data_IF_957989097012
#
_entry.id   IF_957989097012
#
_cell.length_a   1.000
_cell.length_b   1.000
_cell.length_c   1.000
_cell.angle_alpha   90.00
_cell.angle_beta   90.00
_cell.angle_gamma   90.00
#
_symmetry.space_group_name_H-M   'P 1'
#
loop_
_entity.id
_entity.type
_entity.pdbx_description
1 polymer ?
#
# COMPACT_ATOMS: atom_id res chain seq x y z
N UNK A 1 -10.76 -10.10 -5.18
CA UNK A 1 -8.92 -10.24 -4.39
C UNK A 1 -8.25 -10.47 -5.51
N UNK A 2 -8.07 -9.66 -6.61
CA UNK A 2 -7.19 -9.97 -7.71
C UNK A 2 -5.90 -8.86 -7.76
N UNK A 3 -5.96 -8.06 -6.82
CA UNK A 3 -4.24 -7.21 -7.57
C UNK A 3 -2.90 -7.63 -7.20
N UNK A 4 -2.74 -8.82 -6.76
CA UNK A 4 -1.39 -9.48 -6.58
C UNK A 4 -1.72 -10.39 -7.89
N UNK A 5 -2.30 -10.96 -8.44
CA UNK A 5 -2.31 -11.57 -9.93
C UNK A 5 -2.62 -10.33 -11.19
N UNK A 6 -3.11 -9.66 -11.27
CA UNK A 6 -3.34 -8.28 -11.80
C UNK A 6 -1.82 -7.47 -12.10
N UNK A 7 -0.99 -7.74 -10.56
CA UNK A 7 -0.01 -6.93 -11.10
C UNK A 7 1.15 -8.52 -11.37
N UNK A 8 1.13 -9.25 -11.06
CA UNK A 8 1.62 -10.97 -11.82
C UNK A 8 1.39 -10.56 -13.28
N UNK A 9 0.63 -11.10 -13.93
CA UNK A 9 0.42 -10.44 -15.10
C UNK A 9 0.85 -8.92 -15.88
N UNK A 10 0.39 -8.07 -14.94
CA UNK A 10 1.08 -6.37 -16.26
C UNK A 10 2.54 -6.53 -16.16
N UNK A 11 2.88 -7.27 -15.03
CA UNK A 11 5.02 -6.92 -14.60
C UNK A 11 5.29 -8.19 -15.28
N UNK A 12 4.52 -9.52 -15.79
CA UNK A 12 5.34 -10.76 -15.78
C UNK A 12 6.04 -11.21 -15.03
N UNK A 13 5.87 -11.01 -13.82
CA UNK A 13 6.84 -11.39 -12.91
C UNK A 13 6.23 -12.45 -11.54
N UNK A 14 6.95 -12.82 -11.40
CA UNK A 14 6.30 -13.78 -9.80
C UNK A 14 6.05 -12.94 -8.39
N UNK A 15 4.98 -12.90 -8.34
CA UNK A 15 4.88 -11.97 -6.43
C UNK A 15 4.99 -13.26 -5.59
N UNK A 16 5.98 -13.32 -4.75
CA UNK A 16 5.87 -14.72 -3.90
C UNK A 16 6.10 -13.61 -2.28
N UNK A 17 5.25 -13.41 -1.67
CA UNK A 17 5.21 -13.64 0.17
C UNK A 17 6.31 -14.03 0.34
N UNK A 18 6.75 -12.80 1.28
CA UNK A 18 8.44 -13.03 2.05
C UNK A 18 9.54 -12.91 1.14
N UNK A 19 9.33 -12.81 -0.24
CA UNK A 19 10.61 -12.23 -0.90
C UNK A 19 10.40 -11.04 -1.78
N UNK A 20 9.14 -11.44 -2.47
CA UNK A 20 8.91 -9.98 -2.77
C UNK A 20 8.55 -8.62 -2.51
N UNK A 21 8.95 -8.01 -2.57
CA UNK A 21 9.02 -6.10 -2.02
C UNK A 21 7.83 -5.49 -3.18
N UNK A 22 6.77 -5.06 -3.05
CA UNK A 22 6.21 -4.43 -3.21
C UNK A 22 6.47 -3.20 -3.40
N UNK A 23 6.80 -1.86 -4.03
CA UNK A 23 7.75 -0.55 -3.83
C UNK A 23 6.68 0.63 -5.15
N UNK A 24 5.72 1.35 -4.35
CA UNK A 24 4.67 2.22 -5.18
C UNK A 24 5.32 3.28 -4.72
N UNK A 25 5.26 4.12 -6.17
CA UNK A 25 5.90 5.33 -6.57
C UNK A 25 5.06 6.20 -6.36
N UNK A 26 4.86 7.69 -5.77
CA UNK A 26 3.75 8.48 -5.67
C UNK A 26 3.35 9.39 -6.43
N UNK A 27 3.67 9.55 -7.76
CA UNK A 27 3.61 10.18 -8.76
C UNK A 27 2.14 10.14 -9.06
N UNK A 28 1.72 9.12 -8.94
CA UNK A 28 -0.21 9.01 -9.60
C UNK A 28 -0.84 7.86 -8.36
N UNK A 29 -0.49 8.24 -6.89
CA UNK A 29 -1.35 7.54 -5.88
C UNK A 29 -2.44 8.04 -6.04
N UNK A 30 -3.46 6.65 -6.04
CA UNK A 30 -4.64 7.09 -6.31
C UNK A 30 -5.21 6.24 -4.80
N UNK A 31 -6.22 7.39 -4.32
CA UNK A 31 -6.51 6.93 -2.74
C UNK A 31 -7.02 5.73 -2.35
N UNK A 32 -8.09 5.24 -3.82
CA UNK A 32 -7.95 3.64 -3.86
C UNK A 32 -6.93 2.71 -3.74
N UNK A 33 -6.24 2.55 -4.20
CA UNK A 33 -4.79 1.76 -4.19
C UNK A 33 -3.96 1.63 -2.97
N UNK A 34 -4.39 2.93 -2.08
CA UNK A 34 -4.23 3.27 -0.72
C UNK A 34 -4.95 2.15 0.43
N UNK A 35 -6.37 2.12 0.12
CA UNK A 35 -7.23 1.58 0.55
C UNK A 35 -6.63 -0.64 0.09
N UNK A 36 -6.26 -0.55 -0.82
CA UNK A 36 -5.87 -1.73 -1.31
C UNK A 36 -4.81 -2.13 -0.05
N UNK A 37 -4.01 -1.26 -0.26
CA UNK A 37 -2.37 -1.49 0.75
C UNK A 37 -2.64 -1.64 1.64
N UNK A 38 -3.67 -0.88 2.30
CA UNK A 38 -4.18 -1.09 3.78
C UNK A 38 -4.68 -2.51 4.17
N UNK A 39 -5.30 -2.64 3.36
CA UNK A 39 -6.38 -4.32 2.72
C UNK A 39 -4.98 -5.56 3.04
N UNK A 40 -4.17 -5.22 2.10
CA UNK A 40 -2.85 -5.80 1.88
C UNK A 40 -2.24 -5.77 3.17
N UNK A 41 -1.90 -5.08 4.29
CA UNK A 41 -1.05 -5.26 5.20
C UNK A 41 -1.33 -5.97 6.61
N UNK A 42 -3.19 -5.74 6.53
CA UNK A 42 -3.98 -6.40 7.64
C UNK A 42 -3.79 -7.84 6.88
N UNK A 43 -4.70 -8.26 5.70
CA UNK A 43 -4.66 -9.30 5.52
C UNK A 43 -3.98 -10.50 5.40
N UNK A 44 -2.43 -10.28 4.69
CA UNK A 44 -1.42 -10.37 4.42
C UNK A 44 0.24 -9.91 4.32
N UNK A 45 0.28 -9.94 5.94
CA UNK A 45 1.39 -9.73 6.79
C UNK A 45 2.75 -10.54 6.15
N UNK A 46 2.60 -11.02 5.48
CA UNK A 46 4.07 -12.28 4.96
C UNK A 46 4.38 -11.18 3.58
N UNK A 47 3.40 -10.44 3.05
CA UNK A 47 4.24 -9.60 1.83
C UNK A 47 4.42 -8.24 2.16
N UNK A 48 5.42 -8.02 1.80
CA UNK A 48 6.32 -6.67 1.23
C UNK A 48 6.02 -5.56 0.63
N UNK A 49 5.80 -4.46 1.56
CA UNK A 49 4.91 -3.78 0.84
C UNK A 49 5.47 -2.65 1.80
N UNK A 50 6.23 -1.15 0.44
CA UNK A 50 6.85 -0.05 0.78
C UNK A 50 5.69 0.94 -0.20
N UNK A 51 5.00 1.90 0.61
CA UNK A 51 4.79 3.21 -0.34
C UNK A 51 5.78 4.00 -0.23
N UNK A 52 6.65 4.81 -0.83
CA UNK A 52 7.35 6.41 -0.53
C UNK A 52 6.48 7.44 -1.21
N UNK A 53 6.06 8.61 -0.84
CA UNK A 53 5.97 9.53 -1.67
C UNK A 53 6.04 11.35 -1.00
N UNK A 54 6.13 12.19 -1.42
CA UNK A 54 6.41 13.57 -1.18
C UNK A 54 4.97 13.95 -0.95
N UNK A 55 3.84 13.63 -1.19
CA UNK A 55 2.51 13.94 -1.21
C UNK A 55 1.90 12.44 -0.62
N UNK A 56 2.24 11.95 0.35
CA UNK A 56 2.12 10.52 0.74
C UNK A 56 1.05 11.25 1.89
N UNK A 57 1.27 12.02 2.47
CA UNK A 57 0.34 12.78 3.67
C UNK A 57 -0.66 13.03 2.93
N UNK A 58 -1.23 14.09 1.83
CA UNK A 58 -2.19 14.43 1.42
C UNK A 58 -3.26 13.40 0.93
N UNK A 59 -2.72 12.00 0.66
CA UNK A 59 -3.01 11.30 -0.45
C UNK A 59 -3.46 10.09 1.49
N UNK A 60 -3.01 10.10 2.38
CA UNK A 60 -3.65 9.94 3.40
C UNK A 60 -4.75 10.54 3.75
N UNK A 61 -4.76 11.67 3.98
CA UNK A 61 -5.80 12.74 4.24
C UNK A 61 -7.32 11.96 3.62
N UNK A 62 -6.94 12.27 1.74
CA UNK A 62 -8.06 11.35 0.77
C UNK A 62 -8.63 10.00 1.08
N UNK A 63 -7.58 9.35 1.57
CA UNK A 63 -8.12 8.08 2.07
C UNK A 63 -8.92 7.74 3.16
N UNK A 64 -8.52 8.48 4.18
CA UNK A 64 -9.18 8.84 5.35
C UNK A 64 -10.92 9.71 5.37
N UNK A 65 -10.56 10.44 3.85
CA UNK A 65 -11.96 11.07 3.90
C UNK A 65 -12.65 10.01 2.59
N UNK A 66 -12.47 8.82 2.48
CA UNK A 66 -13.73 7.95 1.96
C UNK A 66 -13.78 6.74 2.58
N UNK A 67 -13.27 6.63 3.85
CA UNK A 67 -13.65 5.58 4.85
C UNK A 67 -12.47 4.87 4.95
N UNK A 68 -11.29 5.10 5.39
CA UNK A 68 -10.27 4.73 5.06
C UNK A 68 -10.00 3.95 6.88
N UNK A 69 -9.30 3.09 7.29
CA UNK A 69 -8.77 2.77 8.39
C UNK A 69 -7.70 3.47 9.24
N UNK A 70 -8.15 4.01 10.28
CA UNK A 70 -7.31 5.08 10.94
C UNK A 70 -6.23 4.24 11.98
N UNK A 71 -6.39 3.13 12.31
CA UNK A 71 -5.68 1.85 13.37
C UNK A 71 -4.61 1.57 12.43
N UNK A 72 -4.74 1.60 10.87
CA UNK A 72 -3.61 1.00 10.07
C UNK A 72 -2.89 2.13 10.05
N UNK A 73 -3.12 3.44 9.26
CA UNK A 73 -2.12 4.57 9.37
C UNK A 73 -1.50 5.06 10.30
N UNK A 74 -1.96 4.70 11.37
CA UNK A 74 -1.52 5.30 12.99
C UNK A 74 -0.25 3.93 12.65
N UNK A 75 -0.35 3.12 12.51
CA UNK A 75 0.78 2.13 12.62
C UNK A 75 1.61 2.16 11.73
N UNK A 76 1.38 3.34 10.91
CA UNK A 76 2.20 3.41 9.56
C UNK A 76 3.32 4.75 9.93
N UNK A 77 2.26 5.81 10.44
CA UNK A 77 3.17 6.84 11.44
C UNK A 77 4.31 6.39 11.93
N UNK A 78 3.78 5.27 12.93
CA UNK A 78 4.93 4.90 13.97
C UNK A 78 5.98 4.45 13.47
N UNK A 79 6.34 3.91 12.59
CA UNK A 79 7.56 3.29 11.74
C UNK A 79 8.26 4.00 10.75
N UNK A 80 7.59 5.45 9.90
CA UNK A 80 8.37 6.67 9.67
C UNK A 80 9.81 6.65 10.50
N UNK A 81 10.89 6.89 9.92
CA UNK A 81 12.10 7.60 10.67
C UNK A 81 11.97 8.37 10.35
N UNK A 82 11.57 9.80 11.00
CA UNK A 82 11.98 11.15 10.91
C UNK A 82 13.03 11.27 10.17
#
# INVERSE_FOLDING_TARGET
MHLVRDLQLLTNNTIEAGKTLLFFDERQVCPRALLSLCYFFKQLPTFHVIAAGSSLEFALEKYMAIGGMPEVVATWYDKLPY
#
